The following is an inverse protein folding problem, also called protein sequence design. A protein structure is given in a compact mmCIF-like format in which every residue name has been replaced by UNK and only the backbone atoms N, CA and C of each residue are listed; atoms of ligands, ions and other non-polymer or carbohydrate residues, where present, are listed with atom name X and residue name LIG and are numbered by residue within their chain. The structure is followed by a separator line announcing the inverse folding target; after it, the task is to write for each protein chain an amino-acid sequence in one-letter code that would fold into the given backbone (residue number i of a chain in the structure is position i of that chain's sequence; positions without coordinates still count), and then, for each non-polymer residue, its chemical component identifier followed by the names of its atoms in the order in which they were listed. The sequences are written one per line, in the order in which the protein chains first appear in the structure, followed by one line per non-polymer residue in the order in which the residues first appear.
data_IF_936130113832
#
_entry.id   IF_936130113832
#
_cell.length_a   1.000
_cell.length_b   1.000
_cell.length_c   1.000
_cell.angle_alpha   90.00
_cell.angle_beta   90.00
_cell.angle_gamma   90.00
#
_symmetry.space_group_name_H-M   'P 1'
#
loop_
_entity.id
_entity.type
_entity.pdbx_description
1 polymer ?
#
# COMPACT_ATOMS: atom_id res chain seq x y z
N UNK A 1 -42.51 -4.22 -18.33
CA UNK A 1 -41.74 -5.69 -17.62
C UNK A 1 -41.05 -6.83 -17.95
N UNK A 2 -39.74 -6.52 -18.64
CA UNK A 2 -38.94 -7.27 -18.93
C UNK A 2 -37.70 -7.94 -18.36
N UNK A 3 -38.01 -9.02 -17.56
CA UNK A 3 -36.81 -9.69 -16.86
C UNK A 3 -35.65 -9.99 -17.76
N UNK A 4 -34.80 -8.98 -17.51
CA UNK A 4 -33.49 -9.47 -17.59
C UNK A 4 -32.46 -10.50 -16.69
N UNK A 5 -32.59 -11.75 -17.50
CA UNK A 5 -31.98 -12.90 -16.54
C UNK A 5 -30.77 -12.59 -16.49
N UNK A 6 -29.73 -12.06 -15.57
CA UNK A 6 -28.41 -11.82 -15.75
C UNK A 6 -27.99 -13.41 -15.98
N UNK A 7 -27.09 -13.26 -17.18
CA UNK A 7 -26.25 -14.42 -17.28
C UNK A 7 -25.19 -14.22 -16.76
N UNK A 8 -24.52 -15.42 -16.18
CA UNK A 8 -23.48 -15.41 -14.99
C UNK A 8 -22.04 -15.66 -15.73
N UNK A 9 -21.84 -15.03 -17.22
CA UNK A 9 -21.31 -15.82 -18.21
C UNK A 9 -19.89 -14.86 -18.75
N UNK A 10 -20.29 -13.64 -18.49
CA UNK A 10 -19.47 -12.66 -18.93
C UNK A 10 -18.77 -11.23 -17.85
N UNK A 11 -18.80 -11.98 -17.09
CA UNK A 11 -17.67 -11.30 -15.94
C UNK A 11 -16.83 -12.67 -15.87
N UNK A 12 -15.55 -12.60 -16.20
CA UNK A 12 -14.47 -13.27 -16.38
C UNK A 12 -14.32 -13.93 -14.58
N UNK A 13 -14.74 -14.77 -14.30
CA UNK A 13 -14.35 -15.47 -13.09
C UNK A 13 -12.81 -15.77 -12.79
N UNK A 14 -11.77 -15.66 -14.22
CA UNK A 14 -10.34 -16.20 -14.38
C UNK A 14 -9.68 -15.19 -13.62
N UNK A 15 -10.03 -13.22 -14.15
CA UNK A 15 -9.46 -12.19 -13.85
C UNK A 15 -9.79 -11.93 -12.03
N UNK A 16 -10.52 -12.36 -11.22
CA UNK A 16 -11.22 -12.36 -10.23
C UNK A 16 -9.81 -13.38 -9.30
N UNK A 17 -9.83 -14.49 -10.10
CA UNK A 17 -9.04 -15.82 -9.16
C UNK A 17 -7.28 -15.39 -9.30
N UNK A 18 -7.12 -14.63 -10.82
CA UNK A 18 -5.91 -14.17 -10.66
C UNK A 18 -5.66 -12.79 -10.05
N UNK A 19 -6.37 -12.10 -9.68
CA UNK A 19 -6.48 -10.69 -8.82
C UNK A 19 -6.19 -11.24 -7.48
N UNK A 20 -7.01 -12.36 -6.83
CA UNK A 20 -7.53 -13.22 -5.53
C UNK A 20 -6.31 -13.89 -5.71
N UNK A 21 -5.73 -14.79 -6.05
CA UNK A 21 -4.80 -15.53 -5.80
C UNK A 21 -3.16 -14.45 -5.94
N UNK A 22 -3.52 -13.79 -6.66
CA UNK A 22 -1.88 -12.98 -6.42
C UNK A 22 -1.49 -12.08 -4.98
N UNK A 23 -3.06 -11.86 -4.56
CA UNK A 23 -3.00 -11.27 -3.10
C UNK A 23 -2.34 -12.81 -2.21
N UNK A 24 -2.53 -13.67 -2.32
CA UNK A 24 -2.19 -14.54 -1.31
C UNK A 24 -0.84 -15.47 -1.68
N UNK A 25 -0.30 -15.29 -3.13
CA UNK A 25 1.04 -16.22 -3.38
C UNK A 25 2.23 -14.83 -3.02
N UNK A 26 2.25 -13.73 -2.37
CA UNK A 26 2.88 -12.60 -1.77
C UNK A 26 3.60 -13.35 -0.19
N UNK A 27 3.28 -14.23 0.31
CA UNK A 27 3.60 -14.47 1.37
C UNK A 27 4.92 -15.91 1.50
N UNK A 28 5.65 -15.89 0.78
CA UNK A 28 6.94 -16.42 0.62
C UNK A 28 8.08 -15.88 0.37
N UNK A 29 8.50 -14.97 0.93
CA UNK A 29 9.72 -14.32 1.10
C UNK A 29 11.35 -15.32 0.82
N UNK A 30 11.70 -15.50 -0.60
CA UNK A 30 12.61 -16.48 -0.75
C UNK A 30 13.99 -15.89 -0.57
N UNK A 31 14.47 -14.72 -0.78
CA UNK A 31 15.28 -14.01 -1.30
C UNK A 31 15.54 -12.70 0.29
N UNK A 32 16.92 -13.00 0.75
CA UNK A 32 17.20 -11.82 1.91
C UNK A 32 17.90 -10.70 1.12
N UNK A 33 17.42 -9.70 1.98
CA UNK A 33 18.13 -7.97 1.77
C UNK A 33 19.23 -8.00 1.79
N UNK A 34 20.16 -7.55 1.15
CA UNK A 34 21.77 -7.26 0.79
C UNK A 34 22.52 -5.78 0.61
N UNK A 35 21.86 -5.33 -0.20
CA UNK A 35 21.61 -4.06 -1.02
C UNK A 35 20.77 -3.48 -1.31
N UNK A 36 21.14 -1.94 -1.67
CA UNK A 36 19.78 -0.52 -1.73
C UNK A 36 18.99 -1.39 -2.93
N UNK A 37 19.13 -2.11 -4.07
CA UNK A 37 18.41 -2.43 -5.42
C UNK A 37 17.27 -3.22 -4.39
N UNK A 38 17.38 -4.55 -3.63
CA UNK A 38 17.06 -5.22 -2.95
C UNK A 38 16.14 -4.74 -1.93
N UNK A 39 16.47 -4.06 -1.31
CA UNK A 39 15.94 -2.90 -0.99
C UNK A 39 14.26 -2.39 -1.62
N UNK A 40 14.81 -1.86 -2.61
CA UNK A 40 13.82 -0.93 -3.05
C UNK A 40 12.54 -1.42 -3.65
N UNK A 41 13.30 -2.80 -4.19
CA UNK A 41 12.14 -3.91 -4.99
C UNK A 41 11.60 -4.23 -3.31
N UNK A 42 11.82 -4.79 -2.51
CA UNK A 42 11.18 -4.98 -1.27
C UNK A 42 10.33 -4.06 -1.13
N UNK A 43 10.82 -2.51 -0.85
CA UNK A 43 10.06 -1.14 -0.26
C UNK A 43 8.43 -0.92 -1.61
N UNK A 44 8.86 -1.11 -2.71
CA UNK A 44 7.51 -1.22 -3.80
C UNK A 44 6.88 -1.94 -3.08
N UNK A 45 7.72 -3.14 -3.71
CA UNK A 45 6.17 -4.65 -3.80
C UNK A 45 5.43 -4.93 -2.85
N UNK A 46 6.27 -4.51 -1.31
CA UNK A 46 4.98 -4.80 0.11
C UNK A 46 4.45 -3.44 0.11
N UNK A 47 4.75 -2.16 -0.33
CA UNK A 47 3.89 -0.84 -0.08
C UNK A 47 2.58 -1.32 -0.95
N UNK A 48 2.80 -1.83 -2.39
CA UNK A 48 1.84 -2.03 -3.20
C UNK A 48 0.76 -3.27 -2.53
N UNK A 49 1.56 -4.46 -2.22
CA UNK A 49 0.52 -5.40 -1.77
C UNK A 49 -0.08 -4.71 -0.37
N UNK A 50 0.16 -4.22 0.57
CA UNK A 50 -0.64 -3.89 1.60
C UNK A 50 -1.68 -2.89 1.55
N UNK A 51 -1.45 -2.12 0.57
CA UNK A 51 -2.56 -0.98 0.00
C UNK A 51 -3.63 -1.71 -0.83
N UNK A 52 -2.97 -2.37 -1.58
CA UNK A 52 -4.32 -3.63 -2.16
C UNK A 52 -5.11 -4.80 -1.51
N UNK A 53 -4.06 -5.04 -0.52
CA UNK A 53 -5.08 -6.40 0.27
C UNK A 53 -6.11 -5.64 1.11
N UNK A 54 -5.51 -4.80 1.42
CA UNK A 54 -6.25 -3.66 3.06
C UNK A 54 -7.54 -2.87 1.92
N UNK A 55 -7.20 -2.37 1.27
CA UNK A 55 -8.36 -1.45 0.37
C UNK A 55 -9.37 -2.88 -0.35
N UNK A 56 -9.23 -3.83 -0.52
CA UNK A 56 -10.00 -4.59 -1.46
C UNK A 56 -10.25 -5.63 -0.19
N UNK A 57 -9.81 -5.73 0.88
CA UNK A 57 -10.44 -6.45 1.71
C UNK A 57 -11.46 -5.34 3.09
N UNK A 58 -11.38 -4.36 3.08
CA UNK A 58 -12.47 -3.21 3.44
C UNK A 58 -13.49 -3.29 2.52
N UNK A 59 -13.35 -2.87 0.92
CA UNK A 59 -14.47 -2.81 0.01
C UNK A 59 -15.44 -4.27 0.63
N UNK A 60 -14.64 -5.74 -0.09
CA UNK A 60 -15.23 -7.08 -0.03
C UNK A 60 -15.98 -6.70 1.27
N UNK A 61 -15.44 -6.30 2.69
CA UNK A 61 -16.29 -6.51 3.94
C UNK A 61 -17.59 -5.66 3.82
N UNK A 62 -17.85 -4.10 2.96
CA UNK A 62 -19.26 -3.74 2.97
C UNK A 62 -19.76 -3.91 2.29
N UNK A 63 -19.19 -4.45 1.35
CA UNK A 63 -19.82 -4.56 -0.46
C UNK A 63 -20.71 -6.18 0.06
N UNK A 64 -19.97 -6.50 0.77
CA UNK A 64 -20.30 -8.37 0.60
C UNK A 64 -19.68 -8.70 -0.46
N UNK A 65 -20.54 -10.08 -1.21
CA UNK A 65 -20.61 -10.99 -2.37
C UNK A 65 -20.94 -10.14 -3.83
N UNK A 66 -21.37 -8.81 -3.73
CA UNK A 66 -21.68 -7.74 -4.64
C UNK A 66 -20.62 -7.59 -5.00
N UNK A 67 -19.27 -7.16 -4.30
CA UNK A 67 -18.52 -6.12 -4.51
C UNK A 67 -17.94 -6.51 -6.13
N UNK A 68 -17.99 -7.68 -6.52
CA UNK A 68 -17.37 -8.64 -7.92
C UNK A 68 -18.65 -7.50 -9.15
N UNK A 69 -19.22 -7.11 -8.62
CA UNK A 69 -20.43 -6.80 -9.49
C UNK A 69 -20.17 -5.30 -9.64
N UNK A 70 -19.37 -4.41 -8.90
CA UNK A 70 -18.79 -3.39 -8.97
C UNK A 70 -17.95 -2.85 -9.89
N UNK A 71 -17.15 -3.87 -10.44
CA UNK A 71 -15.82 -3.83 -11.08
C UNK A 71 -16.20 -3.72 -12.60
N UNK A 72 -17.51 -4.06 -13.45
CA UNK A 72 -18.02 -3.21 -14.52
C UNK A 72 -18.42 -1.94 -14.28
N UNK A 73 -18.31 -1.16 -13.10
CA UNK A 73 -18.39 0.38 -12.84
C UNK A 73 -17.45 1.21 -12.94
N UNK A 74 -17.56 1.57 -14.48
CA UNK A 74 -16.14 2.68 -14.86
C UNK A 74 -15.84 3.68 -13.97
N UNK A 75 -17.09 4.27 -13.15
CA UNK A 75 -16.89 5.39 -12.06
C UNK A 75 -16.46 4.85 -10.74
N UNK A 76 -16.97 3.65 -10.28
CA UNK A 76 -16.27 3.40 -9.29
C UNK A 76 -14.94 2.67 -9.54
N UNK A 77 -14.73 2.44 -10.83
CA UNK A 77 -13.50 1.68 -10.83
C UNK A 77 -12.27 3.24 -10.49
N UNK A 78 -12.79 4.00 -11.57
CA UNK A 78 -12.04 5.40 -11.19
C UNK A 78 -11.54 5.83 -10.06
N UNK A 79 -12.60 5.48 -9.41
CA UNK A 79 -12.49 6.34 -7.24
C UNK A 79 -11.45 4.76 -6.83
N UNK A 80 -11.49 3.98 -7.40
CA UNK A 80 -10.61 2.85 -6.84
C UNK A 80 -9.26 3.28 -7.54
N UNK A 81 -9.29 3.68 -8.05
CA UNK A 81 -7.93 3.76 -8.72
C UNK A 81 -7.41 5.39 -8.16
N UNK A 82 -7.69 5.90 -7.91
CA UNK A 82 -7.54 7.31 -7.65
C UNK A 82 -7.27 6.91 -5.43
N UNK A 83 -8.07 6.08 -5.06
CA UNK A 83 -7.67 5.31 -3.70
C UNK A 83 -6.57 4.47 -3.41
N UNK A 84 -6.34 3.95 -4.64
CA UNK A 84 -5.09 3.08 -4.49
C UNK A 84 -3.99 3.80 -4.74
N UNK A 85 -3.76 5.11 -5.80
CA UNK A 85 -2.34 5.80 -5.70
C UNK A 85 -1.95 6.37 -4.50
N UNK A 86 -3.32 7.20 -3.97
CA UNK A 86 -3.16 8.05 -2.76
C UNK A 86 -2.63 6.90 -1.92
N UNK A 87 -3.67 6.08 -0.88
CA UNK A 87 -2.92 4.87 -0.25
C UNK A 87 -1.74 4.62 -0.55
N UNK A 88 -1.12 4.18 -1.62
CA UNK A 88 0.17 3.78 -2.35
C UNK A 88 0.97 4.45 -1.91
N UNK A 89 0.97 5.82 -2.37
CA UNK A 89 2.00 6.84 -2.27
C UNK A 89 2.55 6.95 -0.86
N UNK A 90 1.49 7.27 0.51
CA UNK A 90 1.74 7.08 1.28
C UNK A 90 2.41 5.94 2.21
N UNK A 91 1.88 4.97 1.75
CA UNK A 91 2.28 3.58 2.20
C UNK A 91 4.30 3.38 1.90
N UNK A 92 4.25 3.69 0.35
CA UNK A 92 5.71 3.97 0.29
C UNK A 92 6.39 4.76 1.35
N UNK A 93 6.17 5.65 1.48
CA UNK A 93 6.59 7.13 2.31
C UNK A 93 7.19 6.19 3.66
N UNK A 94 5.89 5.70 4.00
CA UNK A 94 6.19 5.05 5.83
C UNK A 94 6.70 3.88 5.78
N UNK A 95 7.04 2.86 4.61
CA UNK A 95 7.89 1.62 4.32
C UNK A 95 9.38 2.45 4.01
N UNK A 96 9.63 3.08 3.05
CA UNK A 96 11.11 3.50 3.20
C UNK A 96 11.25 4.32 4.59
N UNK A 97 10.49 5.34 5.18
CA UNK A 97 11.18 6.00 6.14
C UNK A 97 11.63 4.84 7.49
N UNK A 98 10.80 3.68 7.76
CA UNK A 98 10.47 2.49 8.72
C UNK A 98 12.08 1.65 8.08
N UNK A 99 12.61 1.58 7.34
CA UNK A 99 13.38 0.64 6.69
C UNK A 99 14.92 1.43 6.97
N UNK A 100 15.06 2.75 6.42
CA UNK A 100 16.32 3.44 6.99
C UNK A 100 16.28 4.18 8.29
N UNK A 101 15.59 3.85 8.83
CA UNK A 101 15.11 4.49 10.43
C UNK A 101 15.95 3.13 10.72
N UNK A 102 15.29 2.01 10.89
CA UNK A 102 15.92 0.36 10.83
C UNK A 102 17.25 -0.35 10.55
N UNK A 103 17.51 0.71 9.47
CA UNK A 103 18.87 0.37 8.95
C UNK A 103 20.32 1.34 9.78
N UNK A 104 19.48 2.39 10.17
CA UNK A 104 20.33 3.10 11.04
C UNK A 104 20.76 2.64 12.35
N UNK A 105 19.82 2.47 12.70
CA UNK A 105 19.93 2.02 14.67
C UNK A 105 20.75 0.42 14.39
N UNK A 106 20.53 -0.51 13.06
CA UNK A 106 20.79 -2.01 13.63
C UNK A 106 21.96 -2.22 12.60
N UNK A 107 22.20 -1.60 11.73
CA UNK A 107 23.33 -1.56 10.71
C UNK A 107 24.05 -0.76 10.85
N UNK A 108 24.09 0.69 11.93
CA UNK A 108 24.72 1.93 12.25
C UNK A 108 24.82 2.58 10.45
N UNK A 109 24.21 2.49 9.68
CA UNK A 109 24.01 2.72 8.13
C UNK A 109 23.45 4.38 8.19
N UNK A 110 24.77 5.00 7.21
CA UNK A 110 24.58 6.37 7.37
C UNK A 110 24.10 7.37 6.01
N UNK A 111 24.33 6.53 5.00
CA UNK A 111 23.77 7.25 4.05
C UNK A 111 21.79 7.82 3.78
N UNK A 112 21.51 8.38 4.78
CA UNK A 112 20.35 8.29 4.82
C UNK A 112 19.11 9.28 3.72
N UNK A 113 20.70 9.84 2.61
CA UNK A 113 20.17 10.71 1.55
C UNK A 113 19.63 9.46 0.62
N UNK A 114 19.70 8.30 0.54
CA UNK A 114 19.53 7.38 -0.33
C UNK A 114 18.00 6.74 -0.20
N UNK A 115 17.20 7.43 1.14
CA UNK A 115 15.97 7.17 1.46
C UNK A 115 15.18 7.98 0.16
N UNK A 116 15.65 9.71 -0.48
CA UNK A 116 14.79 10.19 -1.43
C UNK A 116 15.19 9.72 -2.77
N UNK A 117 16.08 9.32 -2.62
CA UNK A 117 16.71 8.51 -4.08
C UNK A 117 15.58 7.44 -4.59
N UNK A 118 15.83 6.25 -3.40
CA UNK A 118 14.85 4.89 -4.02
C UNK A 118 13.21 5.56 -4.08
N UNK A 119 12.91 6.10 -3.00
CA UNK A 119 11.43 6.69 -2.97
C UNK A 119 11.27 7.58 -4.36
N UNK A 120 12.01 8.55 -4.70
CA UNK A 120 11.80 9.34 -5.73
C UNK A 120 12.11 8.34 -7.37
N UNK A 121 13.15 7.41 -6.96
CA UNK A 121 12.90 6.66 -8.54
C UNK A 121 11.58 5.27 -8.53
N UNK A 122 11.36 5.00 -7.40
CA UNK A 122 10.06 4.22 -7.47
C UNK A 122 8.87 5.14 -8.02
N UNK A 123 9.03 6.60 -7.68
CA UNK A 123 7.76 7.28 -8.02
C UNK A 123 7.99 7.31 -9.75
N UNK A 124 9.38 7.79 -10.13
CA UNK A 124 9.38 7.72 -11.81
C UNK A 124 8.99 6.66 -12.68
N UNK A 125 9.00 5.22 -11.86
CA UNK A 125 9.45 3.83 -12.21
C UNK A 125 7.31 3.58 -12.24
N UNK A 126 6.89 4.24 -11.21
CA UNK A 126 5.32 4.05 -11.40
C UNK A 126 4.59 5.15 -12.18
N UNK A 127 4.94 6.34 -13.07
CA UNK A 127 4.61 6.76 -14.34
C UNK A 127 4.07 5.39 -15.21
N UNK A 128 5.04 4.89 -15.42
CA UNK A 128 5.02 3.57 -16.55
C UNK A 128 3.84 3.36 -16.10
N UNK A 129 3.04 2.92 -14.79
CA UNK A 129 2.18 2.29 -14.22
C UNK A 129 1.01 3.06 -14.33
N UNK A 130 1.11 4.58 -15.05
CA UNK A 130 0.07 5.38 -15.20
C UNK A 130 -0.16 6.04 -13.81
N UNK A 131 0.53 5.71 -12.94
CA UNK A 131 0.71 6.69 -11.44
C UNK A 131 0.17 8.21 -12.22
N UNK A 132 -0.59 8.96 -11.21
CA UNK A 132 -1.12 10.29 -11.39
C UNK A 132 -0.15 11.42 -11.00
N UNK A 133 0.49 11.85 -12.14
CA UNK A 133 1.26 12.98 -12.14
C UNK A 133 1.51 13.90 -10.55
N UNK A 134 0.35 14.41 -10.69
CA UNK A 134 -0.46 15.54 -9.35
C UNK A 134 -0.18 14.01 -7.96
N UNK A 135 -0.48 13.40 -8.06
CA UNK A 135 -0.49 12.42 -6.70
C UNK A 135 1.05 12.42 -6.83
N UNK A 136 2.14 12.02 -7.73
CA UNK A 136 3.54 12.05 -7.74
C UNK A 136 4.38 13.23 -6.91
N UNK A 137 3.52 14.22 -7.41
CA UNK A 137 4.49 15.55 -7.16
C UNK A 137 4.08 15.79 -5.20
N UNK A 138 2.96 15.59 -5.54
CA UNK A 138 2.37 15.94 -3.83
C UNK A 138 2.98 14.97 -2.83
N UNK A 139 2.88 13.10 -3.62
CA UNK A 139 4.21 12.45 -2.50
C UNK A 139 5.35 13.09 -2.21
N UNK A 140 6.45 13.07 -3.17
CA UNK A 140 7.52 13.91 -3.67
C UNK A 140 7.48 15.01 -2.36
N UNK A 141 6.95 15.57 -2.53
CA UNK A 141 6.55 16.93 -1.42
C UNK A 141 6.86 16.92 -0.19
N UNK A 142 5.51 16.06 0.33
CA UNK A 142 4.96 15.32 1.66
C UNK A 142 6.11 14.69 2.32
N UNK A 143 6.82 13.68 1.54
CA UNK A 143 8.08 13.15 1.51
C UNK A 143 9.17 13.92 2.49
N UNK A 144 9.32 14.86 1.88
CA UNK A 144 10.37 16.01 1.83
C UNK A 144 10.28 16.35 3.41
N UNK A 145 8.91 16.77 3.59
CA UNK A 145 8.42 17.51 4.81
C UNK A 145 8.55 16.69 6.10
N UNK A 146 8.69 15.04 5.87
CA UNK A 146 8.88 13.86 6.35
C UNK A 146 9.98 13.94 6.99
N UNK A 147 10.76 13.83 5.48
CA UNK A 147 12.08 14.39 6.00
C UNK A 147 13.28 14.84 6.82
N UNK A 148 12.58 15.76 6.57
CA UNK A 148 12.82 16.94 7.96
C UNK A 148 12.83 16.81 9.22
N UNK A 149 11.83 16.36 9.62
CA UNK A 149 10.64 16.44 10.87
C UNK A 149 11.18 14.84 11.62
N UNK A 150 12.14 14.07 10.74
CA UNK A 150 12.17 12.35 11.34
C UNK A 150 13.33 12.22 12.27
N UNK A 151 12.98 11.77 13.42
CA UNK A 151 14.30 11.14 14.66
C UNK A 151 14.13 9.71 13.66
N UNK A 152 15.27 9.82 13.50
CA UNK A 152 15.52 8.52 12.47
C UNK A 152 16.35 6.90 13.93
N UNK A 153 16.36 7.50 14.77
CA UNK A 153 16.93 6.96 15.64
C UNK A 153 15.99 6.49 16.40
N UNK A 154 14.22 6.79 16.25
CA UNK A 154 13.38 6.29 16.76
C UNK A 154 12.30 5.76 16.35
N UNK A 155 12.28 6.02 14.91
CA UNK A 155 11.14 6.09 13.93
C UNK A 155 11.16 4.81 13.48
N UNK A 156 11.70 3.66 13.70
CA UNK A 156 10.87 2.53 13.26
C UNK A 156 10.42 1.66 14.40
N UNK A 157 10.74 2.34 16.08
CA UNK A 157 9.86 2.01 17.36
C UNK A 157 8.51 2.14 17.40
N UNK A 158 8.46 3.86 16.90
CA UNK A 158 7.55 4.76 17.48
C UNK A 158 5.96 3.86 16.54
N UNK A 159 5.04 4.97 15.64
CA UNK A 159 3.86 4.93 14.97
C UNK A 159 3.87 4.58 13.39
N UNK A 160 5.48 4.07 12.81
CA UNK A 160 5.69 5.01 11.47
C UNK A 160 4.95 4.06 9.92
N UNK A 161 3.82 3.67 10.74
CA UNK A 161 2.66 3.09 9.30
C UNK A 161 1.21 3.22 10.13
N UNK A 162 1.37 4.75 11.18
CA UNK A 162 -0.09 5.27 11.29
C UNK A 162 -0.56 6.59 9.74
N UNK A 163 -0.06 6.79 8.96
CA UNK A 163 -0.35 8.03 8.16
C UNK A 163 -1.10 6.94 6.76
N UNK A 164 -0.25 5.86 6.66
CA UNK A 164 -0.61 4.68 5.35
C UNK A 164 -1.83 4.46 5.83
N UNK A 165 -2.42 4.15 7.47
CA UNK A 165 -3.49 3.58 8.30
C UNK A 165 -4.79 4.63 7.65
N UNK A 166 -4.37 5.75 8.26
CA UNK A 166 -5.24 7.08 7.74
C UNK A 166 -5.28 7.32 6.60
N UNK A 167 -4.86 7.21 5.67
CA UNK A 167 -4.76 7.02 4.44
C UNK A 167 -5.55 5.95 3.80
N UNK A 168 -5.82 4.66 4.25
CA UNK A 168 -6.78 3.82 3.85
C UNK A 168 -8.57 4.22 4.30
N UNK A 169 -8.29 4.72 5.73
CA UNK A 169 -9.80 5.51 6.10
C UNK A 169 -10.01 6.48 5.11
N UNK A 170 -8.73 7.73 4.82
CA UNK A 170 -9.54 8.42 4.15
C UNK A 170 -9.92 8.59 2.42
N UNK A 171 -9.32 7.65 1.63
CA UNK A 171 -9.39 7.39 0.66
C UNK A 171 -10.50 6.49 0.11
N UNK A 172 -10.61 5.32 0.87
CA UNK A 172 -11.70 4.35 0.55
C UNK A 172 -12.51 4.86 0.06
N UNK A 173 -13.07 4.27 -1.21
CA UNK A 173 -14.35 4.71 -1.93
C UNK A 173 -15.67 4.18 -1.12
N UNK A 174 -16.14 4.34 -0.16
CA UNK A 174 -17.03 3.98 0.76
C UNK A 174 -17.71 5.21 1.54
N UNK A 175 -19.33 5.39 1.74
CA UNK A 175 -20.00 6.15 2.06
C UNK A 175 -18.95 6.65 3.84
N UNK A 176 -18.64 7.93 3.95
CA UNK A 176 -18.64 8.90 4.88
C UNK A 176 -18.98 8.44 6.30
N UNK A 177 -20.41 8.09 6.70
CA UNK A 177 -21.14 7.65 7.38
C UNK A 177 -20.67 6.13 8.03
N UNK A 178 -20.71 5.56 7.05
CA UNK A 178 -19.50 3.85 6.94
C UNK A 178 -18.73 4.18 7.75
N UNK A 179 -17.63 5.16 7.14
CA UNK A 179 -16.72 5.02 7.37
C UNK A 179 -16.19 5.75 8.99
N UNK A 180 -16.91 6.56 9.62
CA UNK A 180 -16.75 6.71 10.72
C UNK A 180 -17.49 5.67 11.26
N UNK A 181 -18.21 4.67 11.58
CA UNK A 181 -18.56 3.63 12.05
C UNK A 181 -17.78 2.58 11.78
N UNK A 182 -16.63 2.53 10.63
CA UNK A 182 -15.53 1.11 10.63
C UNK A 182 -14.19 1.82 11.46
N UNK A 183 -14.02 3.11 11.20
CA UNK A 183 -12.61 3.59 11.81
C UNK A 183 -11.89 3.05 12.43
N UNK A 184 -12.27 2.13 13.66
CA UNK A 184 -10.95 1.55 14.60
C UNK A 184 -10.67 0.33 13.68
N UNK A 185 -11.78 -0.42 13.28
CA UNK A 185 -11.10 -1.68 12.69
C UNK A 185 -10.40 -1.42 10.81
N UNK A 186 -10.61 -0.51 10.54
CA UNK A 186 -9.94 0.12 9.00
C UNK A 186 -8.42 0.19 9.03
N UNK A 187 -8.46 1.01 10.50
CA UNK A 187 -7.18 1.41 11.23
C UNK A 187 -6.38 0.28 11.32
N UNK A 188 -6.53 -0.46 11.99
CA UNK A 188 -6.15 -1.72 12.79
C UNK A 188 -6.01 -2.75 11.61
N UNK A 189 -7.20 -2.82 10.70
CA UNK A 189 -6.37 -3.92 9.82
C UNK A 189 -4.79 -3.77 8.74
N UNK A 190 -4.93 -1.85 8.80
CA UNK A 190 -3.87 -1.66 7.70
C UNK A 190 -2.28 -2.12 8.18
N UNK A 191 -2.83 -1.94 10.17
CA UNK A 191 -1.73 -1.96 11.28
C UNK A 191 -0.99 -3.76 11.14
N UNK A 192 -2.39 -4.26 11.14
CA UNK A 192 -1.64 -5.93 11.05
C UNK A 192 -1.19 -6.28 9.98
N UNK A 193 -0.98 -5.64 8.85
CA UNK A 193 -0.51 -6.10 7.56
C UNK A 193 1.06 -5.59 7.55
N UNK A 194 1.16 -4.31 8.00
CA UNK A 194 2.32 -3.89 8.52
C UNK A 194 3.10 -4.54 9.97
N UNK A 195 2.52 -5.25 10.56
CA UNK A 195 2.82 -5.60 11.51
C UNK A 195 3.69 -7.45 10.72
N UNK A 196 3.28 -7.78 10.03
CA UNK A 196 3.46 -9.25 9.30
C UNK A 196 4.99 -8.71 8.02
N UNK A 197 4.72 -7.49 7.57
CA UNK A 197 5.93 -6.96 6.92
C UNK A 197 6.97 -6.50 7.62
N UNK A 198 7.10 -6.11 8.52
CA UNK A 198 7.81 -5.61 9.69
C UNK A 198 8.46 -6.91 10.25
N UNK A 199 8.20 -7.73 10.59
CA UNK A 199 8.59 -9.46 11.08
C UNK A 199 9.44 -9.92 10.17
N UNK A 200 8.59 -9.93 8.68
CA UNK A 200 9.16 -10.34 7.29
C UNK A 200 10.38 -9.69 7.19
N UNK A 201 10.59 -7.92 7.20
CA UNK A 201 11.92 -7.13 6.76
C UNK A 201 12.62 -7.65 7.45
N UNK A 202 12.43 -7.61 9.16
CA UNK A 202 13.68 -7.99 10.10
C UNK A 202 14.13 -9.68 10.12
N UNK A 203 13.54 -10.57 9.25
CA UNK A 203 13.75 -11.82 9.11
C UNK A 203 14.91 -11.56 7.38
N UNK A 204 14.48 -10.75 6.77
CA UNK A 204 15.44 -10.71 5.81
C UNK A 204 16.42 -9.93 5.20
N UNK A 205 16.22 -9.06 6.46
CA UNK A 205 17.36 -8.02 6.14
C UNK A 205 19.04 -8.47 6.34
N UNK A 206 20.01 -8.59 5.88
CA UNK A 206 21.24 -8.86 6.10
C UNK A 206 22.23 -7.73 5.16
N UNK A 207 22.31 -6.42 5.87
CA UNK A 207 22.86 -5.69 5.01
C UNK A 207 24.16 -5.03 5.49
#
# INVERSE_FOLDING_TARGET
MQKYKLSWKDISFDDFKVYLFAMFRAFIPKKKIKNLDELEHFIQTKSAWVTQVTLYSYLKTRMGTRYVLHFDNDVFMASLDIARWNIYSVALQDLTLFTFSYLKVNFNYQNLDQSKEIFSKILDDEISNKMPLDIIEEAKKTFNERLQNINWEIYYKDLPFNPSALSLYEWAPIAEELKTLDRKIVLNSMILKWDIIKKEFEKLIEF
#
